data_IF_614123539208
#
_entry.id   IF_614123539208
#
_cell.length_a   1.000
_cell.length_b   1.000
_cell.length_c   1.000
_cell.angle_alpha   90.00
_cell.angle_beta   90.00
_cell.angle_gamma   90.00
#
_symmetry.space_group_name_H-M   'P 1'
#
loop_
_entity.id
_entity.type
_entity.pdbx_description
1 polymer ?
#
# COMPACT_ATOMS: atom_id res chain seq x y z
N UNK A 1 8.17 60.22 -39.15
CA UNK A 1 8.25 58.94 -37.85
C UNK A 1 7.09 59.41 -37.03
N UNK A 2 5.91 59.84 -37.34
CA UNK A 2 4.69 60.13 -36.34
C UNK A 2 3.47 59.70 -36.54
N UNK A 3 3.30 58.38 -37.91
CA UNK A 3 2.38 57.69 -37.99
C UNK A 3 2.25 56.87 -36.82
N UNK A 4 2.94 55.86 -36.47
CA UNK A 4 2.88 54.92 -35.67
C UNK A 4 2.90 55.10 -33.95
N UNK A 5 2.66 56.48 -33.78
CA UNK A 5 2.49 56.94 -32.45
C UNK A 5 0.94 57.70 -32.34
N UNK A 6 0.23 57.93 -33.41
CA UNK A 6 -0.95 58.02 -33.46
C UNK A 6 -1.65 56.65 -33.51
N UNK A 7 -1.30 55.62 -34.21
CA UNK A 7 -1.80 54.57 -34.33
C UNK A 7 -1.67 53.60 -32.84
N UNK A 8 -0.80 54.02 -31.87
CA UNK A 8 -0.41 53.53 -30.82
C UNK A 8 -1.47 53.67 -29.89
N UNK A 9 -1.85 55.42 -29.90
CA UNK A 9 -2.69 56.32 -29.16
C UNK A 9 -4.07 55.99 -29.29
N UNK A 10 -4.46 54.96 -30.62
CA UNK A 10 -6.42 54.57 -30.73
C UNK A 10 -6.75 53.29 -30.36
N UNK A 11 -5.46 52.66 -29.70
CA UNK A 11 -6.06 51.49 -28.66
C UNK A 11 -5.45 52.04 -27.47
N UNK A 12 -6.63 51.31 -27.35
CA UNK A 12 -7.25 51.95 -25.77
C UNK A 12 -6.49 50.51 -24.67
N UNK A 13 -5.47 50.75 -24.19
CA UNK A 13 -4.76 50.18 -23.55
C UNK A 13 -5.51 49.41 -22.10
N UNK A 14 -5.96 47.71 -22.04
CA UNK A 14 -6.49 47.34 -21.13
C UNK A 14 -6.38 47.80 -20.07
N UNK A 15 -6.98 48.19 -19.17
CA UNK A 15 -6.73 49.02 -17.42
C UNK A 15 -7.33 47.89 -16.54
N UNK A 16 -6.60 46.87 -16.06
CA UNK A 16 -6.87 46.12 -14.99
C UNK A 16 -8.16 46.74 -14.41
N UNK A 17 -9.77 46.12 -14.67
CA UNK A 17 -10.42 46.61 -13.72
C UNK A 17 -10.94 45.83 -12.20
N UNK A 18 -10.11 45.12 -11.79
CA UNK A 18 -10.04 44.01 -10.63
C UNK A 18 -8.55 43.81 -10.20
N UNK A 19 -8.41 44.17 -9.00
CA UNK A 19 -6.98 43.97 -8.29
C UNK A 19 -6.38 43.09 -8.44
N UNK A 20 -5.34 42.90 -9.29
CA UNK A 20 -4.61 41.37 -9.24
C UNK A 20 -4.20 40.81 -8.46
N UNK A 21 -4.40 41.44 -7.00
CA UNK A 21 -3.94 40.63 -5.97
C UNK A 21 -4.74 39.63 -5.31
N UNK A 22 -6.37 39.98 -6.12
CA UNK A 22 -7.82 39.63 -5.83
C UNK A 22 -7.48 38.26 -6.18
N UNK A 23 -7.04 38.05 -7.38
CA UNK A 23 -7.11 36.70 -8.47
C UNK A 23 -5.84 35.97 -8.05
N UNK A 24 -5.34 36.28 -7.58
CA UNK A 24 -3.83 35.63 -7.71
C UNK A 24 -3.43 34.63 -6.15
N UNK A 25 -3.74 33.91 -5.83
CA UNK A 25 -2.99 33.38 -4.56
C UNK A 25 -1.73 33.85 -4.61
N UNK A 26 -1.04 35.09 -3.43
CA UNK A 26 0.01 35.31 -3.28
C UNK A 26 0.95 34.11 -2.76
N UNK A 27 2.32 34.58 -2.54
CA UNK A 27 3.08 33.69 -1.98
C UNK A 27 2.31 32.79 -0.67
N UNK A 28 1.22 33.39 0.21
CA UNK A 28 0.94 32.89 1.04
C UNK A 28 -0.17 31.55 0.51
N UNK A 29 -0.90 32.17 -0.14
CA UNK A 29 -1.48 31.02 -0.35
C UNK A 29 -1.16 30.08 -1.92
N UNK A 30 -0.47 29.87 -2.34
CA UNK A 30 0.82 29.10 -2.55
C UNK A 30 1.63 28.22 -1.64
N UNK A 31 1.97 28.84 -0.49
CA UNK A 31 2.79 27.91 0.42
C UNK A 31 1.34 26.95 0.95
N UNK A 32 0.02 27.99 0.72
CA UNK A 32 -0.89 26.82 1.76
C UNK A 32 -1.72 25.79 1.05
N UNK A 33 -1.13 26.01 -0.40
CA UNK A 33 -2.05 24.57 -1.85
C UNK A 33 -0.22 23.80 -1.15
N UNK A 34 0.32 24.07 -1.60
CA UNK A 34 1.60 23.50 -1.43
C UNK A 34 1.92 22.70 0.24
N UNK A 35 1.72 22.84 1.18
CA UNK A 35 1.12 21.91 2.15
C UNK A 35 0.12 21.09 1.99
N UNK A 36 -0.93 21.35 1.39
CA UNK A 36 -2.07 20.61 1.20
C UNK A 36 -1.71 19.36 0.54
N UNK A 37 -0.64 19.48 -0.74
CA UNK A 37 -0.04 18.79 -1.77
C UNK A 37 0.91 18.13 -0.90
N UNK A 38 1.81 18.47 0.46
CA UNK A 38 2.68 17.82 0.89
C UNK A 38 2.01 16.70 1.80
N UNK A 39 0.92 17.45 2.43
CA UNK A 39 -0.21 16.39 3.34
C UNK A 39 -1.11 15.22 2.76
N UNK A 40 -1.80 15.74 1.09
CA UNK A 40 -2.39 14.67 0.55
C UNK A 40 -0.55 13.27 0.27
N UNK A 41 0.19 13.91 0.06
CA UNK A 41 1.19 12.84 -0.68
C UNK A 41 1.93 12.25 0.47
N UNK A 42 2.07 12.77 1.58
CA UNK A 42 2.53 11.95 2.51
C UNK A 42 1.14 10.59 3.52
N UNK A 43 -0.05 11.21 2.90
CA UNK A 43 -1.30 10.64 3.21
C UNK A 43 -0.88 9.14 2.25
N UNK A 44 -1.14 9.46 0.78
CA UNK A 44 -0.75 8.32 -0.20
C UNK A 44 0.21 7.20 0.21
N UNK A 45 1.44 8.17 0.78
CA UNK A 45 2.78 7.89 0.72
C UNK A 45 2.59 6.38 2.16
N UNK A 46 2.05 7.12 2.97
CA UNK A 46 1.62 6.68 4.79
C UNK A 46 0.76 5.17 4.00
N UNK A 47 -0.15 5.44 3.46
CA UNK A 47 -1.15 4.37 3.17
C UNK A 47 -0.26 3.10 2.08
N UNK A 48 0.85 3.80 1.13
CA UNK A 48 1.46 2.42 0.67
C UNK A 48 2.35 1.75 1.64
N UNK A 49 2.73 2.65 2.12
CA UNK A 49 3.95 2.03 2.75
C UNK A 49 2.97 0.95 4.14
N UNK A 50 2.10 1.57 5.20
CA UNK A 50 1.58 0.62 5.65
C UNK A 50 0.78 -0.53 4.56
N UNK A 51 0.24 -0.57 3.63
CA UNK A 51 -0.18 -2.13 2.93
C UNK A 51 1.13 -2.51 2.53
N UNK A 52 1.90 -2.29 2.53
CA UNK A 52 3.45 -3.01 1.77
C UNK A 52 3.88 -3.94 3.05
N UNK A 53 4.19 -2.82 4.39
CA UNK A 53 4.73 -3.58 6.06
C UNK A 53 2.96 -5.09 6.15
N UNK A 54 2.09 -4.52 6.33
CA UNK A 54 1.22 -5.02 6.72
C UNK A 54 0.89 -6.61 5.43
N UNK A 55 0.91 -6.39 4.83
CA UNK A 55 1.40 -7.84 3.25
C UNK A 55 2.75 -8.65 3.26
N UNK A 56 3.78 -8.01 3.58
CA UNK A 56 5.05 -8.46 3.95
C UNK A 56 4.93 -9.68 5.23
N UNK A 57 4.46 -9.02 6.15
CA UNK A 57 4.11 -9.45 7.46
C UNK A 57 2.80 -10.61 7.45
N UNK A 58 1.83 -10.40 7.08
CA UNK A 58 1.11 -11.92 6.59
C UNK A 58 1.68 -12.78 5.74
N UNK A 59 2.47 -12.18 4.76
CA UNK A 59 3.04 -13.43 4.11
C UNK A 59 4.14 -14.36 4.13
N UNK A 60 4.76 -13.45 5.08
CA UNK A 60 6.32 -14.18 6.01
C UNK A 60 5.57 -14.93 7.07
N UNK A 61 4.48 -14.71 7.70
CA UNK A 61 3.79 -15.29 9.24
C UNK A 61 3.30 -16.63 8.10
N UNK A 62 2.21 -16.22 7.17
CA UNK A 62 1.40 -17.44 6.58
C UNK A 62 2.74 -18.74 6.09
N UNK A 63 3.79 -18.76 5.57
CA UNK A 63 4.65 -19.51 5.31
C UNK A 63 5.34 -20.23 6.66
N UNK A 64 5.62 -19.73 7.47
CA UNK A 64 5.93 -20.12 9.13
C UNK A 64 4.61 -21.09 9.05
N UNK A 65 3.78 -20.67 9.41
CA UNK A 65 2.74 -21.28 9.71
C UNK A 65 1.85 -22.74 8.97
N UNK A 66 2.21 -22.52 7.95
CA UNK A 66 2.07 -23.67 6.58
C UNK A 66 3.61 -24.80 7.14
N UNK A 67 4.63 -23.93 7.44
CA UNK A 67 5.84 -25.39 7.78
C UNK A 67 5.53 -26.08 8.98
N UNK A 68 5.07 -25.14 9.76
CA UNK A 68 4.22 -25.42 11.52
C UNK A 68 3.48 -26.82 10.79
N UNK A 69 2.57 -26.47 10.17
CA UNK A 69 1.22 -27.31 9.98
C UNK A 69 1.70 -28.58 9.53
N UNK A 70 2.69 -28.66 8.38
CA UNK A 70 2.91 -29.67 7.95
C UNK A 70 4.04 -30.82 8.77
N UNK A 71 4.49 -30.17 9.86
CA UNK A 71 5.48 -30.65 10.63
C UNK A 71 4.59 -31.32 11.41
N UNK A 72 3.42 -30.77 11.99
CA UNK A 72 2.73 -31.56 13.42
C UNK A 72 1.33 -32.12 12.52
N UNK A 73 1.27 -32.35 11.25
CA UNK A 73 1.08 -33.49 10.51
C UNK A 73 1.50 -34.85 10.17
N UNK A 74 3.13 -34.35 9.75
CA UNK A 74 4.06 -35.53 10.07
C UNK A 74 3.95 -36.27 11.40
N UNK A 75 4.52 -35.36 12.34
CA UNK A 75 4.22 -36.23 13.67
C UNK A 75 3.29 -37.00 14.29
N UNK A 76 1.63 -36.48 13.61
CA UNK A 76 0.55 -37.17 13.97
C UNK A 76 0.17 -38.39 13.44
N UNK A 77 0.75 -38.41 11.71
CA UNK A 77 1.04 -39.81 11.08
C UNK A 77 1.84 -40.42 11.52
N UNK A 78 3.35 -40.18 11.79
CA UNK A 78 4.27 -41.25 12.69
C UNK A 78 3.45 -41.79 14.01
N UNK A 79 2.98 -41.12 15.03
CA UNK A 79 2.34 -41.08 16.01
C UNK A 79 1.16 -42.79 15.55
N UNK A 80 0.36 -42.08 14.66
CA UNK A 80 -0.73 -42.95 13.92
C UNK A 80 -0.19 -44.25 13.81
N UNK A 81 0.84 -44.03 12.89
CA UNK A 81 2.00 -45.36 11.80
C UNK A 81 2.11 -46.39 13.24
N UNK A 82 2.77 -46.03 14.16
CA UNK A 82 3.25 -46.51 15.26
C UNK A 82 2.51 -47.18 16.14
N UNK A 83 0.96 -46.61 15.79
CA UNK A 83 -0.23 -47.25 16.67
C UNK A 83 -0.75 -48.17 16.21
N UNK A 84 -0.70 -48.22 14.91
CA UNK A 84 -1.43 -49.16 13.94
C UNK A 84 -0.18 -50.70 13.87
N UNK A 85 1.22 -50.28 14.15
CA UNK A 85 2.08 -51.31 13.88
C UNK A 85 2.21 -52.29 15.00
N UNK A 86 2.05 -51.03 16.60
CA UNK A 86 1.87 -52.06 17.94
C UNK A 86 0.25 -52.81 17.84
N UNK A 87 -0.79 -52.15 17.49
CA UNK A 87 -2.12 -53.36 17.42
C UNK A 87 -1.97 -54.62 16.45
N UNK A 88 -1.44 -53.97 15.22
CA UNK A 88 -1.26 -55.29 14.27
C UNK A 88 -0.55 -56.40 14.69
N UNK A 89 0.63 -56.13 15.47
CA UNK A 89 1.49 -57.26 16.35
C UNK A 89 0.89 -58.03 17.07
N UNK A 90 -0.04 -57.39 17.77
CA UNK A 90 -0.80 -58.04 18.89
C UNK A 90 -2.37 -59.09 18.63
N UNK A 91 -2.39 -58.50 17.03
CA UNK A 91 -3.80 -59.42 16.59
C UNK A 91 -3.14 -60.43 15.53
N UNK A 92 -1.84 -61.04 15.34
CA UNK A 92 -2.23 -62.59 15.00
C UNK A 92 -1.85 -63.27 16.04
N UNK A 93 -3.48 -64.26 16.33
CA UNK A 93 -3.22 -65.24 16.97
C UNK A 93 -3.38 -66.40 16.10
N UNK A 94 -1.97 -67.07 16.35
CA UNK A 94 -1.41 -68.21 15.65
C UNK A 94 -2.83 -69.29 15.39
N UNK A 95 -3.20 -69.69 14.63
CA UNK A 95 -4.51 -70.74 13.95
C UNK A 95 -3.84 -71.90 14.51
N UNK A 96 -3.90 -72.70 15.91
CA UNK A 96 -3.47 -73.55 16.61
C UNK A 96 -4.46 -74.84 15.77
N UNK A 97 -3.46 -75.81 15.73
CA UNK A 97 -3.91 -77.19 14.63
C UNK A 97 -5.25 -77.78 15.22
#
# INVERSE_FOLDING_TARGET
MSALAVLAAVTPSPRPTVDPDLVTPGPLGFTAIALVAVAVFLLVFDMLRRVRLTRYRAEANAAIDAEEAERAERDAQERSGTAEDAGGRAEDPTPER
#
